data_IF_736945619303
#
_entry.id   IF_736945619303
#
_cell.length_a   1.000
_cell.length_b   1.000
_cell.length_c   1.000
_cell.angle_alpha   90.00
_cell.angle_beta   90.00
_cell.angle_gamma   90.00
#
_symmetry.space_group_name_H-M   'P 1'
#
loop_
_entity.id
_entity.type
_entity.pdbx_description
1 polymer ?
#
# COMPACT_ATOMS: atom_id res chain seq x y z
N UNK A 1 -34.43 -9.04 5.23
CA UNK A 1 -33.11 -8.45 5.61
C UNK A 1 -32.23 -7.80 4.31
N UNK A 2 -31.75 -6.64 3.89
CA UNK A 2 -31.38 -6.16 2.69
C UNK A 2 -29.96 -6.17 2.92
N UNK A 3 -29.37 -7.41 1.76
CA UNK A 3 -28.05 -6.83 1.57
C UNK A 3 -27.40 -5.78 1.23
N UNK A 4 -26.36 -5.06 1.49
CA UNK A 4 -26.04 -4.06 1.20
C UNK A 4 -24.37 -4.85 0.20
N UNK A 5 -24.51 -4.62 -1.22
CA UNK A 5 -23.94 -4.75 -2.16
C UNK A 5 -22.34 -3.72 -2.03
N UNK A 6 -21.39 -4.34 -1.66
CA UNK A 6 -20.24 -2.96 -2.35
C UNK A 6 -19.64 -3.21 -3.55
N UNK A 7 -20.04 -2.03 -4.58
CA UNK A 7 -19.19 -2.85 -5.96
C UNK A 7 -17.74 -2.75 -6.11
N UNK A 8 -17.21 -1.44 -5.51
CA UNK A 8 -16.12 -1.33 -5.17
C UNK A 8 -15.38 -0.42 -3.42
N UNK A 9 -14.33 -0.96 -3.63
CA UNK A 9 -13.78 -0.49 -2.23
C UNK A 9 -12.46 0.09 -2.37
N UNK A 10 -12.34 1.61 -2.25
CA UNK A 10 -10.89 2.19 -2.61
C UNK A 10 -10.53 2.74 -1.12
N UNK A 11 -9.61 2.33 -1.19
CA UNK A 11 -8.42 3.14 0.51
C UNK A 11 -7.07 3.54 0.08
N UNK A 12 -7.24 4.68 0.69
CA UNK A 12 -6.27 5.76 0.39
C UNK A 12 -5.31 5.91 1.51
N UNK A 13 -3.55 5.61 1.12
CA UNK A 13 -3.00 5.59 2.54
C UNK A 13 -1.71 6.70 1.98
N UNK A 14 -1.36 7.67 2.99
CA UNK A 14 -0.75 8.36 2.55
C UNK A 14 0.39 8.49 3.81
N UNK A 15 1.84 8.11 3.43
CA UNK A 15 2.66 7.94 4.11
C UNK A 15 4.14 8.75 3.91
N UNK A 16 4.28 9.71 5.39
CA UNK A 16 5.70 10.45 5.37
C UNK A 16 6.62 9.66 5.82
N UNK A 17 7.89 9.60 4.76
CA UNK A 17 9.08 8.78 4.75
C UNK A 17 9.74 9.79 5.30
N UNK A 18 10.18 10.88 5.41
CA UNK A 18 10.91 11.62 5.95
C UNK A 18 11.68 11.90 5.00
N UNK A 19 12.54 11.46 4.23
CA UNK A 19 12.85 11.92 2.78
C UNK A 19 13.06 11.16 1.63
N UNK A 20 13.43 11.94 0.59
CA UNK A 20 12.54 11.49 -0.65
C UNK A 20 13.50 10.21 -1.13
N UNK A 21 14.79 10.10 -0.69
CA UNK A 21 15.61 8.78 -0.59
C UNK A 21 14.54 7.23 0.00
N UNK A 22 14.38 7.79 1.51
CA UNK A 22 13.65 6.86 1.75
C UNK A 22 12.28 6.28 0.99
N UNK A 23 11.14 7.55 0.57
CA UNK A 23 10.20 6.97 -0.02
C UNK A 23 10.57 6.49 -1.47
N UNK A 24 11.35 6.78 -2.16
CA UNK A 24 11.73 5.95 -3.49
C UNK A 24 12.51 4.85 -3.40
N UNK A 25 13.19 4.27 -2.25
CA UNK A 25 13.54 2.93 -1.92
C UNK A 25 12.58 2.07 -1.39
N UNK A 26 11.29 2.94 -0.89
CA UNK A 26 10.23 1.97 -0.58
C UNK A 26 9.77 1.53 -1.67
N UNK A 27 9.33 2.28 -2.58
CA UNK A 27 8.14 2.23 -3.96
C UNK A 27 9.23 1.14 -4.30
N UNK A 28 10.54 1.38 -4.30
CA UNK A 28 11.13 0.27 -5.39
C UNK A 28 11.16 -1.23 -4.78
N UNK A 29 11.21 -1.26 -3.55
CA UNK A 29 11.23 -2.56 -2.56
C UNK A 29 9.59 -2.93 -2.88
N UNK A 30 8.54 -2.29 -2.99
CA UNK A 30 7.39 -3.16 -3.01
C UNK A 30 6.92 -3.35 -4.57
N UNK A 31 7.21 -2.83 -5.61
CA UNK A 31 7.41 -3.30 -6.70
C UNK A 31 8.63 -4.42 -7.07
N UNK A 32 9.30 -4.25 -6.26
CA UNK A 32 10.63 -5.70 -6.72
C UNK A 32 10.06 -6.90 -5.80
N UNK A 33 9.16 -7.02 -4.97
CA UNK A 33 8.71 -7.48 -4.11
C UNK A 33 7.85 -8.44 -4.39
N UNK A 34 7.30 -8.04 -5.74
CA UNK A 34 6.17 -8.90 -6.70
C UNK A 34 5.18 -9.39 -5.52
N UNK A 35 4.49 -8.29 -4.97
CA UNK A 35 3.36 -8.82 -3.72
C UNK A 35 2.40 -9.24 -4.79
N UNK A 36 1.70 -10.44 -4.34
CA UNK A 36 0.83 -10.74 -5.26
C UNK A 36 -0.46 -10.25 -5.02
N UNK A 37 -1.46 -9.86 -5.66
CA UNK A 37 -2.80 -9.05 -4.75
C UNK A 37 -3.85 -10.21 -5.59
N UNK A 38 -4.94 -10.42 -4.47
CA UNK A 38 -5.78 -11.08 -4.72
C UNK A 38 -6.99 -10.39 -6.25
N UNK A 39 -7.39 -11.34 -6.96
CA UNK A 39 -7.72 -11.23 -8.21
C UNK A 39 -9.04 -9.63 -7.95
N UNK A 40 -9.56 -8.89 -9.05
CA UNK A 40 -9.66 -7.86 -8.54
C UNK A 40 -10.13 -6.83 -7.49
N UNK A 41 -8.26 -6.75 -6.98
CA UNK A 41 -7.59 -6.26 -6.23
C UNK A 41 -6.50 -5.24 -7.03
N UNK A 42 -6.16 -3.99 -6.81
CA UNK A 42 -5.03 -2.92 -7.49
C UNK A 42 -5.13 -2.10 -6.98
N UNK A 43 -3.02 -1.97 -6.60
CA UNK A 43 -2.38 -1.10 -5.85
C UNK A 43 -1.89 0.05 -6.83
N UNK A 44 -1.78 1.16 -6.12
CA UNK A 44 -1.66 2.57 -7.51
C UNK A 44 -0.12 2.98 -6.22
N UNK A 45 0.86 3.78 -6.66
CA UNK A 45 1.56 4.11 -5.78
C UNK A 45 2.38 5.09 -6.15
N UNK A 46 2.04 6.47 -5.61
CA UNK A 46 2.29 7.69 -6.39
C UNK A 46 3.42 8.36 -4.92
N UNK A 47 4.96 9.19 -5.91
CA UNK A 47 5.05 10.14 -5.19
C UNK A 47 4.77 11.73 -4.47
N UNK A 48 4.67 12.22 -3.66
CA UNK A 48 4.22 13.01 -3.56
C UNK A 48 4.91 14.45 -2.93
N UNK A 49 5.26 15.37 -3.53
CA UNK A 49 5.81 16.08 -2.49
C UNK A 49 6.05 15.96 -1.13
N UNK A 50 7.28 16.78 -0.81
CA UNK A 50 7.33 16.75 0.74
C UNK A 50 7.47 15.31 1.58
N UNK A 51 8.17 14.15 0.81
CA UNK A 51 8.34 12.66 0.88
C UNK A 51 7.17 12.08 1.43
N UNK A 52 6.27 12.41 0.88
CA UNK A 52 5.31 11.54 0.98
C UNK A 52 4.69 9.97 -0.25
N UNK A 53 4.43 9.09 0.20
CA UNK A 53 4.06 8.25 -0.49
C UNK A 53 2.67 8.22 -0.30
N UNK A 54 2.02 8.24 -1.84
CA UNK A 54 0.46 8.31 -1.95
C UNK A 54 0.59 6.54 -2.48
N UNK A 55 -0.70 5.94 -1.45
CA UNK A 55 -1.28 4.67 -2.00
C UNK A 55 -2.49 4.26 -2.16
N UNK A 56 -2.99 3.99 -3.27
CA UNK A 56 -4.14 3.65 -3.42
C UNK A 56 -4.61 2.39 -3.69
N UNK A 57 -5.46 1.70 -3.50
CA UNK A 57 -6.03 0.12 -3.32
C UNK A 57 -7.58 0.58 -3.63
N UNK A 58 -7.68 -0.26 -5.13
CA UNK A 58 -9.04 -0.48 -5.31
C UNK A 58 -9.31 -2.28 -5.52
N UNK A 59 -10.82 -2.16 -5.14
CA UNK A 59 -10.92 -3.57 -5.16
C UNK A 59 -12.40 -3.52 -5.43
N UNK A 60 -12.79 -4.42 -6.38
CA UNK A 60 -14.37 -5.55 -6.77
C UNK A 60 -14.75 -6.39 -5.36
N UNK A 61 -13.35 -6.73 -4.52
CA UNK A 61 -13.95 -7.93 -3.52
C UNK A 61 -14.07 -7.26 -2.48
N UNK A 62 -14.37 -8.35 -1.19
CA UNK A 62 -14.56 -8.47 -0.10
C UNK A 62 -14.04 -6.94 0.89
N UNK A 63 -13.91 -6.85 2.07
CA UNK A 63 -13.20 -5.72 2.70
C UNK A 63 -12.08 -6.43 3.12
N UNK A 64 -12.86 -7.67 3.93
CA UNK A 64 -11.30 -8.36 4.40
C UNK A 64 -10.31 -8.84 3.72
N UNK A 65 -10.95 -9.25 2.32
CA UNK A 65 -9.56 -8.64 1.38
C UNK A 65 -8.57 -8.08 1.24
N UNK A 66 -9.04 -6.85 1.38
CA UNK A 66 -8.49 -5.48 1.33
C UNK A 66 -8.01 -5.13 2.44
N UNK A 67 -8.76 -5.35 3.90
CA UNK A 67 -7.65 -5.00 5.13
C UNK A 67 -6.36 -5.93 4.72
N UNK A 68 -6.71 -7.56 4.65
CA UNK A 68 -5.30 -8.01 4.59
C UNK A 68 -4.18 -8.04 3.85
N UNK A 69 -4.78 -7.40 2.20
CA UNK A 69 -3.66 -6.62 1.66
C UNK A 69 -2.88 -5.72 2.02
N UNK A 70 -3.95 -4.65 2.76
CA UNK A 70 -3.50 -3.76 3.26
C UNK A 70 -2.09 -3.95 4.49
N UNK A 71 -2.47 -4.56 5.09
CA UNK A 71 -1.62 -4.92 6.34
C UNK A 71 -0.71 -5.73 5.98
N UNK A 72 -0.54 -6.66 4.83
CA UNK A 72 0.64 -6.76 4.23
C UNK A 72 1.34 -5.74 3.77
N UNK A 73 1.32 -5.11 2.99
CA UNK A 73 1.86 -4.18 2.27
C UNK A 73 2.03 -3.02 3.51
N UNK A 74 1.81 -2.77 4.41
CA UNK A 74 1.90 -1.74 5.17
C UNK A 74 2.82 -2.61 6.41
N UNK A 75 3.04 -4.01 6.23
CA UNK A 75 4.08 -4.95 7.21
C UNK A 75 5.78 -4.68 6.30
N UNK A 76 5.68 -5.07 4.96
CA UNK A 76 6.50 -4.75 4.07
C UNK A 76 7.14 -3.16 4.03
N UNK A 77 6.58 -2.55 4.27
CA UNK A 77 6.76 -0.90 3.93
C UNK A 77 7.62 -0.52 5.99
N UNK A 78 6.89 -1.30 6.55
CA UNK A 78 7.67 -1.00 8.88
C UNK A 78 9.31 -2.18 7.92
N UNK A 79 9.17 -2.92 7.52
CA UNK A 79 10.33 -3.82 7.72
C UNK A 79 11.41 -3.29 6.57
N UNK A 80 10.82 -2.24 5.69
CA UNK A 80 12.09 -1.85 4.70
C UNK A 80 12.41 -0.28 5.23
N UNK A 81 11.33 0.34 5.82
CA UNK A 81 11.83 1.65 7.19
C UNK A 81 12.96 0.65 7.94
N UNK A 82 12.71 -0.15 8.79
CA UNK A 82 14.06 -0.53 9.68
C UNK A 82 15.31 -0.85 9.26
N UNK A 83 15.08 -0.99 8.08
CA UNK A 83 16.36 -1.77 7.48
C UNK A 83 17.19 -0.41 6.91
N UNK A 84 16.41 0.76 6.08
CA UNK A 84 16.97 2.13 5.60
C UNK A 84 17.45 2.69 7.23
N UNK A 85 16.91 2.53 8.42
CA UNK A 85 17.05 3.22 9.32
C UNK A 85 18.26 2.79 10.06
N UNK A 86 18.33 1.36 9.98
CA UNK A 86 19.81 0.57 10.33
C UNK A 86 20.86 1.18 10.06
N UNK A 87 21.94 1.81 10.77
CA UNK A 87 23.62 2.37 10.83
C UNK A 87 24.09 1.37 10.91
#
# INVERSE_FOLDING_TARGET
MQETLVDKITVYIELDLEDEGKRDAIMKSLIADNIKFPQGLKMHMHSLPENILSIEFDSDGSIETVYNTVDEVLSHISIGKMVLNDD
#
